data_IF_425431502427
#
_entry.id   IF_425431502427
#
_cell.length_a   1.000
_cell.length_b   1.000
_cell.length_c   1.000
_cell.angle_alpha   90.00
_cell.angle_beta   90.00
_cell.angle_gamma   90.00
#
_symmetry.space_group_name_H-M   'P 1'
#
loop_
_entity.id
_entity.type
_entity.pdbx_description
1 polymer ?
#
# COMPACT_ATOMS: atom_id res chain seq x y z
N UNK A 1 6.60 22.08 15.44
CA UNK A 1 6.30 21.59 13.91
C UNK A 1 5.44 20.82 14.22
N UNK A 2 4.18 20.65 14.33
CA UNK A 2 3.31 19.68 14.24
C UNK A 2 3.49 18.80 12.95
N UNK A 3 3.60 17.65 13.08
CA UNK A 3 4.27 16.59 12.47
C UNK A 3 3.31 15.30 11.55
N UNK A 4 1.96 15.80 12.38
CA UNK A 4 0.96 14.67 12.27
C UNK A 4 0.76 14.00 10.87
N UNK A 5 0.87 12.90 10.16
CA UNK A 5 -0.02 12.50 9.27
C UNK A 5 -1.77 12.49 9.08
N UNK A 6 -2.23 13.34 8.39
CA UNK A 6 -3.03 13.20 8.54
C UNK A 6 -3.98 12.69 6.53
N UNK A 7 -5.08 13.04 6.49
CA UNK A 7 -5.77 12.62 5.24
C UNK A 7 -5.25 13.56 4.27
N UNK A 8 -4.87 14.74 4.49
CA UNK A 8 -3.96 16.09 3.61
C UNK A 8 -3.02 15.37 3.45
N UNK A 9 -2.19 15.31 4.07
CA UNK A 9 -0.66 14.70 3.71
C UNK A 9 -0.12 13.32 3.48
N UNK A 10 -1.07 12.53 3.60
CA UNK A 10 -0.98 10.99 3.82
C UNK A 10 -0.85 10.34 2.30
N UNK A 11 -1.04 11.33 1.22
CA UNK A 11 -0.60 11.03 -0.24
C UNK A 11 0.80 11.22 -0.42
N UNK A 12 1.88 11.70 0.60
CA UNK A 12 3.33 11.96 0.16
C UNK A 12 3.75 10.65 0.34
N UNK A 13 3.46 9.79 1.39
CA UNK A 13 4.21 8.21 1.68
C UNK A 13 3.24 7.30 0.71
N UNK A 14 2.52 6.80 -0.06
CA UNK A 14 1.70 6.02 -0.74
C UNK A 14 2.87 5.63 -2.02
N UNK A 15 3.45 6.69 -2.72
CA UNK A 15 4.80 6.24 -3.50
C UNK A 15 5.88 5.03 -3.21
N UNK A 16 6.06 5.15 -1.69
CA UNK A 16 7.19 4.40 -1.16
C UNK A 16 6.49 3.08 -1.10
N UNK A 17 5.27 3.12 -0.45
CA UNK A 17 4.53 1.71 0.11
C UNK A 17 3.86 1.12 -0.81
N UNK A 18 3.44 1.64 -2.32
CA UNK A 18 3.02 0.73 -3.14
C UNK A 18 4.14 0.10 -4.24
N UNK A 19 5.29 1.11 -4.57
CA UNK A 19 6.51 0.55 -4.87
C UNK A 19 7.32 -0.86 -4.13
N UNK A 20 7.17 -0.74 -2.52
CA UNK A 20 7.59 -1.25 -1.66
C UNK A 20 6.50 -3.04 -1.68
N UNK A 21 5.23 -2.93 -1.62
CA UNK A 21 4.64 -4.05 -2.14
C UNK A 21 4.38 -4.93 -3.05
N UNK A 22 4.53 -3.32 -4.48
CA UNK A 22 4.88 -4.09 -5.66
C UNK A 22 5.82 -5.33 -6.08
N UNK A 23 6.56 -4.74 -5.38
CA UNK A 23 7.60 -5.79 -5.39
C UNK A 23 7.92 -6.91 -4.32
N UNK A 24 7.38 -7.01 -3.70
CA UNK A 24 7.04 -8.49 -2.82
C UNK A 24 5.63 -9.17 -3.42
N UNK A 25 4.96 -8.41 -4.84
CA UNK A 25 3.67 -9.18 -5.29
C UNK A 25 4.81 -9.62 -6.53
N UNK A 26 5.57 -9.10 -7.49
CA UNK A 26 6.44 -9.23 -8.34
C UNK A 26 7.19 -10.65 -7.73
N UNK A 27 8.14 -10.52 -6.51
CA UNK A 27 9.06 -11.73 -6.21
C UNK A 27 8.42 -13.15 -5.96
N UNK A 28 6.85 -12.85 -5.26
CA UNK A 28 6.47 -14.15 -4.70
C UNK A 28 5.22 -15.04 -5.74
N UNK A 29 5.09 -13.62 -6.77
CA UNK A 29 3.87 -14.16 -7.63
C UNK A 29 4.37 -14.26 -9.10
N UNK A 30 5.53 -14.16 -9.32
CA UNK A 30 6.09 -13.55 -11.11
C UNK A 30 4.77 -13.13 -11.81
N UNK A 31 4.44 -11.89 -11.20
CA UNK A 31 3.77 -10.82 -12.29
C UNK A 31 4.47 -9.94 -12.56
N UNK A 32 3.96 -9.36 -13.86
CA UNK A 32 4.87 -7.98 -14.46
C UNK A 32 4.75 -6.75 -12.65
N UNK A 33 5.28 -5.63 -12.70
CA UNK A 33 5.69 -4.89 -11.94
C UNK A 33 4.33 -4.18 -12.47
N UNK A 34 3.58 -3.95 -13.76
CA UNK A 34 2.60 -3.01 -14.02
C UNK A 34 1.54 -3.71 -13.07
N UNK A 35 1.09 -5.44 -13.94
CA UNK A 35 0.06 -5.62 -12.89
C UNK A 35 -0.06 -5.93 -11.34
N UNK A 36 1.38 -5.44 -10.93
CA UNK A 36 1.50 -5.55 -9.38
C UNK A 36 0.70 -4.33 -9.00
N UNK A 37 1.04 -3.10 -9.54
CA UNK A 37 0.52 -1.44 -9.16
C UNK A 37 -0.79 -1.65 -9.65
N UNK A 38 -1.43 -2.48 -11.13
CA UNK A 38 -2.92 -2.25 -10.97
C UNK A 38 -3.57 -2.95 -9.51
N UNK A 39 -3.09 -3.86 -10.02
CA UNK A 39 -3.77 -4.68 -8.41
C UNK A 39 -3.75 -4.00 -7.21
N UNK A 40 -3.02 -3.28 -6.95
CA UNK A 40 -2.61 -2.90 -5.65
C UNK A 40 -3.89 -1.47 -5.65
N UNK A 41 -4.09 -0.91 -6.84
CA UNK A 41 -4.88 0.68 -6.70
C UNK A 41 -6.39 -0.13 -7.00
N UNK A 42 -6.81 -1.45 -7.31
CA UNK A 42 -7.98 -2.34 -7.30
C UNK A 42 -8.63 -2.87 -5.85
N UNK A 43 -7.40 -3.03 -5.07
CA UNK A 43 -7.52 -3.58 -3.69
C UNK A 43 -8.40 -3.00 -2.65
N UNK A 44 -9.07 -3.67 -1.60
CA UNK A 44 -9.90 -2.69 -0.85
C UNK A 44 -8.76 -2.52 0.51
N UNK A 45 -7.44 -2.89 0.46
CA UNK A 45 -6.19 -2.67 0.93
C UNK A 45 -5.63 -1.60 0.40
N UNK A 46 -6.08 -1.13 -0.63
CA UNK A 46 -5.33 0.37 -0.97
C UNK A 46 -6.17 1.15 -0.60
N UNK A 47 -7.70 1.25 -0.45
CA UNK A 47 -8.54 2.04 0.19
C UNK A 47 -8.29 1.80 0.70
N UNK A 48 -8.03 1.33 2.12
CA UNK A 48 -7.63 1.24 3.88
C UNK A 48 -6.02 2.18 3.59
N UNK A 49 -5.17 1.94 2.87
CA UNK A 49 -3.71 2.45 2.85
C UNK A 49 -3.93 4.14 2.58
N UNK A 50 -4.92 4.58 1.40
CA UNK A 50 -5.26 5.54 1.41
C UNK A 50 -6.17 6.25 2.21
N UNK A 51 -6.80 5.91 3.15
CA UNK A 51 -7.47 6.50 4.18
C UNK A 51 -7.07 6.50 5.12
N UNK A 52 -6.38 7.69 6.29
CA UNK A 52 -5.48 8.13 7.07
C UNK A 52 -6.33 7.33 8.56
N UNK A 53 -7.74 7.53 8.73
CA UNK A 53 -8.29 6.95 9.81
C UNK A 53 -8.05 5.49 9.77
N UNK A 54 -7.96 4.73 8.70
CA UNK A 54 -7.61 3.46 9.06
C UNK A 54 -6.45 3.01 9.74
N UNK A 55 -5.52 3.73 9.82
CA UNK A 55 -3.87 3.73 10.29
C UNK A 55 -3.13 2.26 9.27
N UNK A 56 -3.82 2.08 8.31
CA UNK A 56 -2.86 1.09 7.25
C UNK A 56 -1.58 1.60 6.72
N UNK A 57 -1.46 3.08 6.71
CA UNK A 57 -0.37 3.71 6.60
C UNK A 57 1.04 3.80 7.12
N UNK A 58 0.42 3.11 8.60
CA UNK A 58 1.52 2.69 8.91
C UNK A 58 2.07 0.96 9.41
N UNK A 59 1.12 0.46 7.94
CA UNK A 59 1.75 -1.03 8.23
C UNK A 59 3.07 -1.17 7.13
N UNK A 60 4.14 -2.08 7.17
CA UNK A 60 5.01 -2.03 6.84
C UNK A 60 4.70 -3.20 5.69
N UNK A 61 5.55 -3.33 4.40
CA UNK A 61 5.43 -3.96 3.33
C UNK A 61 4.66 -5.66 3.03
N UNK A 62 5.22 -6.08 4.36
CA UNK A 62 4.96 -7.81 4.23
C UNK A 62 3.42 -7.47 4.83
N UNK A 63 3.11 -6.63 5.86
CA UNK A 63 2.10 -7.18 6.77
C UNK A 63 0.33 -6.35 5.55
N UNK A 64 0.91 -5.36 4.60
CA UNK A 64 0.01 -5.14 3.80
C UNK A 64 0.19 -6.02 2.40
N UNK A 65 1.33 -6.50 2.40
CA UNK A 65 0.42 -7.83 1.47
C UNK A 65 0.11 -9.34 1.77
N UNK A 66 0.02 -9.45 3.17
CA UNK A 66 -0.99 -10.08 3.66
C UNK A 66 -2.30 -9.73 3.57
N UNK A 67 -2.78 -8.05 3.92
CA UNK A 67 -4.01 -7.93 3.71
C UNK A 67 -4.48 -8.26 2.47
N UNK A 68 -3.21 -7.47 1.63
CA UNK A 68 -3.90 -7.99 0.13
C UNK A 68 -4.29 -9.32 -0.66
N UNK A 69 -3.38 -10.19 0.25
CA UNK A 69 -3.52 -11.65 -0.12
C UNK A 69 -4.58 -12.28 0.59
N UNK A 70 -5.44 -11.65 1.35
CA UNK A 70 -6.34 -11.77 2.37
C UNK A 70 -7.56 -11.37 1.85
N UNK A 71 -7.76 -10.36 1.07
CA UNK A 71 -8.95 -9.47 1.17
C UNK A 71 -10.19 -10.37 0.62
#
# INVERSE_FOLDING_TARGET
MNRDITQQNLYILLPGKINSLAKLIVQNQGKSFFDAINMIYNSKTYKLLETESSKYWTYGPVALYESLMSE
#
